data_IF_630521883500
#
_entry.id   IF_630521883500
#
_cell.length_a   1.000
_cell.length_b   1.000
_cell.length_c   1.000
_cell.angle_alpha   90.00
_cell.angle_beta   90.00
_cell.angle_gamma   90.00
#
_symmetry.space_group_name_H-M   'P 1'
#
loop_
_entity.id
_entity.type
_entity.pdbx_description
1 polymer ?
#
# COMPACT_ATOMS: atom_id res chain seq x y z
N UNK A 1 -4.14 15.22 12.72
CA UNK A 1 -3.37 16.81 13.04
C UNK A 1 -4.13 17.53 13.47
N UNK A 2 -5.02 17.89 14.48
CA UNK A 2 -5.82 18.87 14.84
C UNK A 2 -5.68 20.24 14.44
N UNK A 3 -6.59 20.53 13.40
CA UNK A 3 -6.44 22.00 13.25
C UNK A 3 -7.30 22.58 14.23
N UNK A 4 -6.65 23.97 14.97
CA UNK A 4 -7.11 24.42 15.89
C UNK A 4 -7.35 23.81 17.15
N UNK A 5 -7.84 24.58 18.50
CA UNK A 5 -8.17 23.98 19.94
C UNK A 5 -9.18 23.22 20.06
N UNK A 6 -9.21 21.93 18.92
CA UNK A 6 -10.20 21.03 19.14
C UNK A 6 -10.35 19.93 19.83
N UNK A 7 -10.93 19.13 20.84
CA UNK A 7 -10.79 17.99 21.51
C UNK A 7 -10.32 16.77 20.25
N UNK A 8 -8.80 16.58 21.06
CA UNK A 8 -8.83 15.13 20.38
C UNK A 8 -9.18 13.35 21.01
N UNK A 9 -10.56 13.18 20.46
CA UNK A 9 -10.79 11.61 20.85
C UNK A 9 -10.08 10.74 20.16
N UNK A 10 -9.40 10.65 21.77
CA UNK A 10 -8.47 8.76 21.53
C UNK A 10 -9.72 7.54 21.26
N UNK A 11 -9.28 6.99 20.18
CA UNK A 11 -10.52 5.67 20.39
C UNK A 11 -9.43 4.79 20.57
N UNK A 12 -9.96 4.09 22.16
CA UNK A 12 -9.37 3.05 22.01
C UNK A 12 -9.23 1.74 21.35
N UNK A 13 -8.65 0.65 21.28
CA UNK A 13 -9.36 -0.66 20.37
C UNK A 13 -9.60 -1.19 21.78
N UNK A 14 -10.90 -1.05 22.39
CA UNK A 14 -10.88 -1.91 23.39
C UNK A 14 -12.10 -2.87 23.41
N UNK A 15 -12.03 -3.18 21.85
CA UNK A 15 -13.51 -3.68 21.70
C UNK A 15 -12.59 -5.16 21.04
N UNK A 16 -12.79 -6.31 21.13
CA UNK A 16 -12.19 -7.65 20.38
C UNK A 16 -12.48 -7.58 19.01
N UNK A 17 -11.33 -7.98 17.99
CA UNK A 17 -12.05 -8.57 17.04
C UNK A 17 -12.43 -9.44 16.88
N UNK A 18 -13.87 -9.34 16.18
CA UNK A 18 -14.54 -10.35 16.42
C UNK A 18 -14.85 -10.74 15.40
N UNK A 19 -14.69 -11.91 14.68
CA UNK A 19 -14.19 -12.38 13.81
C UNK A 19 -14.55 -13.92 13.44
N UNK A 20 -15.66 -14.25 12.24
CA UNK A 20 -16.59 -15.41 12.02
C UNK A 20 -15.47 -16.09 11.04
N UNK A 21 -15.13 -17.30 11.15
CA UNK A 21 -13.78 -18.16 10.50
C UNK A 21 -14.85 -18.91 9.35
N UNK A 22 -15.98 -18.89 9.71
CA UNK A 22 -16.44 -19.82 8.36
C UNK A 22 -17.03 -18.92 7.58
N UNK A 23 -17.44 -17.67 7.28
CA UNK A 23 -17.94 -16.32 6.72
C UNK A 23 -17.00 -15.66 6.32
N UNK A 24 -15.74 -15.67 6.87
CA UNK A 24 -14.53 -14.43 6.98
C UNK A 24 -14.89 -12.70 6.98
N UNK A 25 -16.20 -13.07 7.85
CA UNK A 25 -16.91 -11.40 8.43
C UNK A 25 -16.01 -10.91 9.22
N UNK A 26 -15.39 -10.31 9.51
CA UNK A 26 -14.56 -9.13 11.01
C UNK A 26 -15.56 -8.36 11.46
N UNK A 27 -15.77 -7.93 12.69
CA UNK A 27 -16.26 -6.49 12.81
C UNK A 27 -15.04 -6.12 14.02
N UNK A 28 -14.86 -5.19 13.98
CA UNK A 28 -13.42 -4.81 14.17
C UNK A 28 -13.68 -2.97 14.23
N UNK A 29 -12.86 -2.54 15.45
CA UNK A 29 -12.79 -1.66 15.91
C UNK A 29 -11.75 -0.55 14.67
N UNK A 30 -12.35 0.75 14.86
CA UNK A 30 -11.67 1.95 13.81
C UNK A 30 -9.90 1.79 14.42
N UNK A 31 -9.91 1.79 15.50
CA UNK A 31 -9.00 1.92 16.33
C UNK A 31 -8.16 0.59 15.64
N UNK A 32 -8.02 -0.19 16.00
CA UNK A 32 -7.35 -1.44 15.20
C UNK A 32 -6.55 -0.95 14.17
N UNK A 33 -5.50 -1.31 14.24
CA UNK A 33 -4.21 -1.12 13.06
C UNK A 33 -4.38 -2.48 12.16
N UNK A 34 -3.97 -2.31 11.18
CA UNK A 34 -4.49 -3.33 10.00
C UNK A 34 -3.27 -4.67 10.51
N UNK A 35 -2.35 -4.37 11.00
CA UNK A 35 -0.87 -5.38 11.54
C UNK A 35 -1.80 -6.19 12.52
N UNK A 36 -2.46 -5.54 13.61
CA UNK A 36 -3.00 -6.51 14.56
C UNK A 36 -3.98 -7.45 13.80
N UNK A 37 -5.14 -6.61 13.42
CA UNK A 37 -6.13 -7.24 12.58
C UNK A 37 -5.31 -8.91 11.56
N UNK A 38 -4.03 -8.33 10.74
CA UNK A 38 -3.63 -9.50 10.49
C UNK A 38 -3.46 -10.86 11.51
N UNK A 39 -2.49 -10.12 12.65
CA UNK A 39 -1.81 -10.81 13.33
C UNK A 39 -2.97 -12.12 14.14
N UNK A 40 -4.80 -11.44 13.98
CA UNK A 40 -5.43 -12.23 14.80
C UNK A 40 -6.51 -13.03 13.77
N UNK A 41 -5.92 -13.01 12.39
CA UNK A 41 -6.81 -13.57 11.76
C UNK A 41 -6.12 -14.50 10.54
N UNK A 42 -5.03 -14.13 10.45
CA UNK A 42 -3.89 -15.29 9.72
C UNK A 42 -3.90 -16.62 10.02
N UNK A 43 -4.10 -16.95 11.38
CA UNK A 43 -3.42 -18.45 12.21
C UNK A 43 -5.06 -18.96 11.58
N UNK A 44 -6.08 -18.82 11.36
CA UNK A 44 -7.59 -19.30 10.55
C UNK A 44 -7.53 -19.30 9.03
N UNK A 45 -6.36 -18.60 8.37
CA UNK A 45 -6.30 -18.35 6.76
C UNK A 45 -7.15 -17.47 6.05
N UNK A 46 -6.96 -16.28 7.00
CA UNK A 46 -7.56 -15.29 6.41
C UNK A 46 -6.60 -14.19 6.69
N UNK A 47 -6.97 -13.06 5.35
CA UNK A 47 -6.29 -12.14 5.08
C UNK A 47 -7.13 -10.69 4.79
N UNK A 48 -6.47 -9.45 4.94
CA UNK A 48 -7.28 -8.46 4.69
C UNK A 48 -7.41 -8.45 3.19
N UNK A 49 -8.18 -7.89 2.17
CA UNK A 49 -8.13 -7.86 1.21
C UNK A 49 -7.58 -6.82 0.49
N UNK A 50 -7.62 -5.42 1.17
CA UNK A 50 -6.61 -4.18 0.44
C UNK A 50 -6.04 -4.40 1.53
N UNK A 51 -4.81 -4.03 1.32
CA UNK A 51 -3.38 -3.62 2.37
C UNK A 51 -2.09 -2.41 1.57
N UNK A 52 -2.25 -1.39 2.48
CA UNK A 52 -1.72 -0.65 2.42
C UNK A 52 0.12 -0.50 2.08
N UNK A 53 0.99 -0.11 1.74
CA UNK A 53 2.63 0.29 2.23
C UNK A 53 3.03 -0.33 3.45
N UNK A 54 2.34 -0.01 4.56
CA UNK A 54 2.46 -0.06 5.92
C UNK A 54 1.70 -0.49 6.94
N UNK A 55 1.54 -1.54 7.75
CA UNK A 55 0.68 -2.31 8.50
C UNK A 55 0.11 -1.23 9.97
N UNK A 56 0.96 -0.09 10.09
CA UNK A 56 0.43 0.25 10.87
C UNK A 56 -0.65 1.71 10.61
N UNK A 57 -1.37 1.75 9.79
CA UNK A 57 -2.71 2.22 9.17
C UNK A 57 -3.71 1.45 10.39
N UNK A 58 -4.48 2.11 10.53
CA UNK A 58 -5.69 1.70 11.60
C UNK A 58 -7.12 1.56 10.36
N UNK A 59 -7.78 0.85 10.81
CA UNK A 59 -9.16 0.67 10.35
C UNK A 59 -10.10 1.75 9.77
N UNK A 60 -10.56 2.65 10.53
CA UNK A 60 -11.12 3.86 10.29
C UNK A 60 -9.83 4.53 9.47
N UNK A 61 -8.61 4.77 9.64
CA UNK A 61 -7.98 5.62 8.61
C UNK A 61 -7.87 5.11 6.88
N UNK A 62 -8.22 3.79 7.37
CA UNK A 62 -7.98 2.70 6.15
C UNK A 62 -9.02 3.53 5.06
N UNK A 63 -10.23 3.17 5.57
CA UNK A 63 -11.70 3.81 4.79
C UNK A 63 -11.64 5.39 4.70
N UNK A 64 -11.41 5.90 5.61
CA UNK A 64 -11.40 7.30 5.35
C UNK A 64 -10.15 7.89 4.44
N UNK A 65 -9.44 6.93 3.84
CA UNK A 65 -8.78 7.44 2.88
C UNK A 65 -8.67 6.55 1.60
N UNK A 66 -10.04 5.56 1.67
CA UNK A 66 -10.01 4.47 0.73
C UNK A 66 -8.90 4.08 -0.04
N UNK A 67 -8.21 3.45 1.10
CA UNK A 67 -6.79 2.85 0.83
C UNK A 67 -6.80 2.12 -0.53
N UNK A 68 -5.89 1.61 -1.44
CA UNK A 68 -5.29 0.88 -2.39
C UNK A 68 -3.94 0.21 -2.02
N UNK A 69 -4.36 -1.43 -2.34
CA UNK A 69 -2.63 -2.20 -2.23
C UNK A 69 -2.22 -2.01 -4.02
N UNK A 70 -1.01 -3.40 -3.51
CA UNK A 70 -0.93 -4.18 -4.96
C UNK A 70 -1.86 -4.76 -5.80
N UNK A 71 -3.23 -4.72 -5.62
CA UNK A 71 -4.11 -5.44 -6.16
C UNK A 71 -5.36 -4.80 -6.78
N UNK A 72 -5.22 -3.56 -6.86
CA UNK A 72 -6.34 -2.41 -7.37
C UNK A 72 -7.21 -2.95 -8.63
N UNK A 73 -6.12 -4.18 -9.06
CA UNK A 73 -6.85 -3.93 -10.86
C UNK A 73 -7.67 -4.95 -10.94
N UNK A 74 -7.73 -6.47 -9.55
CA UNK A 74 -8.65 -6.81 -8.93
C UNK A 74 -9.31 -6.66 -8.00
N UNK A 75 -9.11 -6.08 -7.21
CA UNK A 75 -9.52 -6.38 -5.90
C UNK A 75 -10.36 -5.09 -5.55
N UNK A 76 -10.12 -3.58 -6.44
CA UNK A 76 -9.99 -2.21 -6.01
C UNK A 76 -9.41 -1.52 -4.67
N UNK A 77 -10.41 -0.85 -4.61
CA UNK A 77 -10.24 -0.03 -2.89
C UNK A 77 -10.90 -0.86 -1.78
N UNK A 78 -10.09 -0.13 -0.59
CA UNK A 78 -10.81 -0.81 0.47
C UNK A 78 -12.40 -0.85 0.82
N UNK A 79 -12.66 0.13 0.36
CA UNK A 79 -14.38 0.38 0.32
C UNK A 79 -15.20 -0.54 -0.30
N UNK A 80 -14.74 -1.02 -1.02
CA UNK A 80 -15.08 -2.36 -2.17
C UNK A 80 -15.83 -3.61 -1.25
N UNK A 81 -14.91 -4.12 0.06
CA UNK A 81 -14.67 -4.84 1.24
C UNK A 81 -15.37 -4.17 2.57
N UNK A 82 -16.00 -3.00 2.29
CA UNK A 82 -16.90 -2.67 3.75
C UNK A 82 -17.67 -3.14 3.73
N UNK A 83 -18.13 -3.82 4.07
CA UNK A 83 -19.61 -4.14 4.62
C UNK A 83 -20.72 -2.88 5.04
N UNK A 84 -20.24 -2.35 5.99
CA UNK A 84 -20.91 -1.15 7.22
C UNK A 84 -19.87 -1.13 8.11
N UNK A 85 -19.66 0.55 8.46
CA UNK A 85 -19.40 1.03 9.32
C UNK A 85 -20.68 1.94 10.73
N UNK A 86 -20.37 1.69 11.67
CA UNK A 86 -20.72 2.87 12.35
C UNK A 86 -19.97 4.24 12.52
N UNK A 87 -21.04 5.45 11.89
CA UNK A 87 -20.05 6.65 12.20
C UNK A 87 -20.77 7.59 13.27
N UNK A 88 -20.30 8.07 13.81
CA UNK A 88 -20.10 9.28 14.94
C UNK A 88 -20.15 10.93 13.79
N UNK A 89 -21.20 11.65 14.48
CA UNK A 89 -21.41 12.95 13.94
C UNK A 89 -21.04 14.15 14.30
N UNK A 90 -21.15 14.98 13.95
CA UNK A 90 -20.63 16.11 14.71
C UNK A 90 -21.18 16.63 16.04
N UNK A 91 -22.98 15.72 15.75
CA UNK A 91 -23.93 16.48 17.05
C UNK A 91 -23.59 15.78 17.98
N UNK A 92 -22.56 14.27 17.91
CA UNK A 92 -22.72 13.31 18.89
C UNK A 92 -23.79 11.89 18.40
N UNK A 93 -24.25 12.23 17.53
CA UNK A 93 -25.12 11.00 17.43
C UNK A 93 -24.48 10.00 15.90
N UNK A 94 -25.04 8.10 16.58
CA UNK A 94 -24.14 7.71 15.78
C UNK A 94 -24.95 6.52 14.73
N UNK A 95 -24.62 6.85 13.95
CA UNK A 95 -25.48 6.32 12.27
C UNK A 95 -24.96 4.77 11.93
N UNK A 96 -25.01 3.69 11.47
CA UNK A 96 -24.83 2.99 10.77
C UNK A 96 -24.38 3.22 8.99
N UNK A 97 -23.27 2.91 8.37
CA UNK A 97 -23.58 3.57 7.06
C UNK A 97 -22.99 2.03 6.28
N UNK A 98 -23.76 2.05 5.17
CA UNK A 98 -23.79 0.76 4.55
C UNK A 98 -24.09 1.43 3.15
N UNK A 99 -23.70 0.31 1.90
CA UNK A 99 -24.08 0.81 0.64
C UNK A 99 -25.98 0.45 0.56
N UNK A 100 -26.41 0.14 1.63
CA UNK A 100 -28.21 0.04 1.32
C UNK A 100 -28.62 1.32 2.97
N UNK A 101 -27.95 1.20 3.55
CA UNK A 101 -28.39 1.96 4.75
C UNK A 101 -27.44 3.50 4.96
N UNK A 102 -27.67 4.53 4.98
CA UNK A 102 -27.02 6.07 5.21
C UNK A 102 -26.29 6.06 3.57
N UNK A 103 -26.42 5.27 2.44
CA UNK A 103 -25.54 4.98 1.05
C UNK A 103 -24.74 6.55 0.87
N UNK A 104 -25.06 7.56 0.65
CA UNK A 104 -24.60 9.03 0.15
C UNK A 104 -23.29 8.96 1.60
N UNK A 105 -23.91 9.24 3.13
CA UNK A 105 -23.24 9.09 3.49
C UNK A 105 -21.64 8.31 3.83
N UNK A 106 -22.11 6.99 3.76
CA UNK A 106 -20.94 5.90 3.04
C UNK A 106 -20.27 6.00 1.93
N UNK A 107 -20.94 6.43 0.63
CA UNK A 107 -19.45 7.17 -0.24
C UNK A 107 -18.54 8.01 0.24
N UNK A 108 -19.80 8.82 0.95
CA UNK A 108 -19.03 10.22 1.35
C UNK A 108 -17.75 10.42 2.07
N UNK A 109 -17.77 9.00 3.63
CA UNK A 109 -16.83 8.90 4.19
C UNK A 109 -15.51 8.17 3.53
N UNK A 110 -16.34 7.00 2.93
CA UNK A 110 -15.00 6.11 1.87
C UNK A 110 -14.20 7.13 1.12
N UNK A 111 -12.68 7.31 1.59
CA UNK A 111 -12.03 8.38 1.35
C UNK A 111 -12.29 10.14 1.17
N UNK A 112 -13.09 10.40 2.19
CA UNK A 112 -13.91 11.54 2.66
C UNK A 112 -13.03 12.04 3.77
N UNK A 113 -11.28 11.52 3.93
CA UNK A 113 -10.65 12.12 4.91
C UNK A 113 -11.25 12.37 6.34
N UNK A 114 -11.97 11.62 6.78
CA UNK A 114 -12.54 12.05 8.11
C UNK A 114 -13.31 13.00 8.22
N UNK A 115 -13.54 13.68 7.02
CA UNK A 115 -14.60 15.32 7.22
C UNK A 115 -15.79 14.69 7.92
N UNK A 116 -16.68 14.07 7.45
CA UNK A 116 -17.81 12.97 7.64
C UNK A 116 -18.22 12.93 8.90
N UNK A 117 -16.95 12.56 9.83
CA UNK A 117 -17.42 12.22 11.16
C UNK A 117 -16.38 11.37 11.56
N UNK A 118 -16.28 10.58 12.86
CA UNK A 118 -15.28 9.55 13.44
C UNK A 118 -16.14 7.95 13.29
N UNK A 119 -15.27 7.56 12.83
CA UNK A 119 -15.93 5.88 12.11
C UNK A 119 -15.16 5.33 13.90
N UNK A 120 -16.39 4.56 14.21
CA UNK A 120 -16.17 4.03 15.58
C UNK A 120 -15.09 2.76 14.96
N UNK A 121 -16.01 1.15 14.52
CA UNK A 121 -16.06 0.36 14.39
C UNK A 121 -16.25 -0.04 12.50
N UNK A 122 -16.56 -1.11 12.04
CA UNK A 122 -16.30 -1.32 10.42
C UNK A 122 -16.55 -3.27 10.36
N UNK A 123 -17.82 -3.06 10.02
CA UNK A 123 -17.56 -4.91 9.28
C UNK A 123 -16.85 -4.48 8.10
N UNK A 124 -16.08 -5.77 8.04
CA UNK A 124 -15.62 -6.42 6.44
C UNK A 124 -14.95 -7.52 6.06
N UNK A 125 -15.44 -7.93 5.06
CA UNK A 125 -14.76 -9.46 4.39
C UNK A 125 -13.84 -9.43 4.22
N UNK A 126 -13.09 -10.60 4.58
CA UNK A 126 -11.91 -10.91 4.30
C UNK A 126 -11.69 -12.21 3.39
N UNK A 127 -10.56 -12.18 2.86
CA UNK A 127 -10.28 -13.39 1.64
C UNK A 127 -9.96 -14.17 2.46
N UNK A 128 -9.48 -15.55 1.70
CA UNK A 128 -9.13 -16.63 1.73
C UNK A 128 -7.48 -16.89 1.40
N UNK A 129 -6.90 -17.49 2.11
CA UNK A 129 -5.20 -17.47 1.95
C UNK A 129 -4.75 -19.14 2.56
N UNK A 130 -4.03 -19.70 1.85
CA UNK A 130 -3.34 -20.32 2.66
C UNK A 130 -1.83 -20.79 3.07
N UNK A 131 -1.34 -19.64 2.73
CA UNK A 131 -0.41 -19.35 3.38
C UNK A 131 0.61 -18.12 3.69
N UNK A 132 1.01 -17.76 4.80
CA UNK A 132 2.01 -16.72 5.27
C UNK A 132 3.12 -16.33 4.24
N UNK A 133 3.12 -17.14 3.47
CA UNK A 133 4.50 -16.79 2.06
C UNK A 133 3.79 -16.43 0.74
N UNK A 134 4.43 -15.60 0.23
CA UNK A 134 4.21 -14.87 -1.35
C UNK A 134 5.29 -15.67 -2.57
N UNK A 135 4.76 -16.11 -3.37
CA UNK A 135 5.27 -16.43 -4.45
C UNK A 135 5.52 -14.91 -5.02
N UNK A 136 6.97 -14.22 -4.96
CA UNK A 136 7.17 -13.15 -5.56
C UNK A 136 7.96 -13.42 -7.05
N UNK A 137 7.62 -12.73 -7.79
CA UNK A 137 8.26 -13.12 -9.16
C UNK A 137 8.93 -11.26 -9.56
N UNK A 138 10.06 -11.07 -9.62
CA UNK A 138 10.79 -10.03 -10.66
C UNK A 138 10.79 -9.95 -11.60
N UNK A 139 10.23 -8.73 -12.60
CA UNK A 139 10.63 -8.49 -14.09
C UNK A 139 11.24 -7.56 -14.31
N UNK A 140 12.63 -7.83 -15.08
CA UNK A 140 13.21 -6.52 -15.23
C UNK A 140 13.15 -5.53 -16.38
N UNK A 141 12.82 -4.46 -16.73
CA UNK A 141 12.18 -3.72 -17.59
C UNK A 141 13.29 -2.50 -17.75
N UNK A 142 13.96 -2.51 -19.26
CA UNK A 142 15.11 -1.77 -19.83
C UNK A 142 14.40 -0.19 -19.92
N UNK A 143 13.22 0.05 -20.07
CA UNK A 143 12.64 1.51 -20.36
C UNK A 143 11.10 1.00 -19.77
N UNK A 144 10.23 2.33 -19.97
CA UNK A 144 8.95 2.31 -20.07
C UNK A 144 7.69 1.38 -20.81
N UNK A 145 8.40 1.33 -22.03
CA UNK A 145 7.70 0.77 -22.77
C UNK A 145 7.95 -1.07 -22.56
N UNK A 146 9.13 -1.30 -22.06
CA UNK A 146 8.99 -2.67 -21.92
C UNK A 146 8.14 -3.28 -20.27
N UNK A 147 8.00 -1.80 -19.80
CA UNK A 147 7.64 -2.01 -18.14
C UNK A 147 6.04 -1.96 -18.40
N UNK A 148 5.43 -0.99 -18.82
CA UNK A 148 3.84 -1.34 -19.86
C UNK A 148 3.23 -2.67 -20.16
N UNK A 149 4.78 -3.21 -21.23
CA UNK A 149 4.29 -4.33 -21.81
C UNK A 149 4.42 -5.62 -20.44
N UNK A 150 5.25 -5.44 -19.77
CA UNK A 150 5.07 -6.65 -18.41
C UNK A 150 3.81 -6.11 -17.44
N UNK A 151 2.95 -5.21 -17.21
CA UNK A 151 2.08 -4.58 -16.84
C UNK A 151 1.05 -5.77 -17.66
N UNK A 152 0.59 -5.58 -19.05
CA UNK A 152 -0.08 -6.27 -19.37
C UNK A 152 -0.54 -7.63 -19.63
N UNK A 153 1.37 -8.25 -19.90
CA UNK A 153 1.55 -9.58 -19.74
C UNK A 153 1.09 -10.00 -18.10
N UNK A 154 1.40 -9.19 -17.64
CA UNK A 154 1.13 -10.11 -16.02
C UNK A 154 -0.52 -9.56 -15.16
N UNK A 155 -1.14 -8.95 -16.33
CA UNK A 155 -2.47 -8.23 -15.27
C UNK A 155 -3.28 -9.36 -14.66
N UNK A 156 -3.19 -10.66 -14.99
CA UNK A 156 -3.75 -11.82 -14.33
C UNK A 156 -3.13 -11.61 -12.69
N UNK A 157 -2.27 -11.32 -12.54
CA UNK A 157 -1.58 -11.87 -11.98
C UNK A 157 -2.39 -10.91 -10.34
N UNK A 158 -3.03 -11.28 -9.03
CA UNK A 158 -3.65 -10.57 -7.74
C UNK A 158 -3.07 -9.13 -7.27
N UNK A 159 -0.88 -9.92 -7.27
CA UNK A 159 -0.75 -8.07 -6.68
C UNK A 159 0.45 -8.01 -7.50
N UNK A 160 0.63 -6.97 -8.47
CA UNK A 160 1.64 -6.44 -8.94
C UNK A 160 1.72 -4.90 -8.67
N UNK A 161 3.19 -4.62 -8.46
CA UNK A 161 4.25 -3.18 -8.30
C UNK A 161 5.01 -2.86 -9.15
N UNK A 162 5.67 -1.81 -9.88
CA UNK A 162 7.10 -1.55 -10.08
C UNK A 162 7.14 -0.59 -9.38
N UNK A 163 8.68 -0.91 -9.25
CA UNK A 163 9.83 0.06 -8.93
C UNK A 163 10.11 0.91 -10.40
N UNK A 164 10.65 2.02 -10.32
CA UNK A 164 10.84 2.94 -11.24
C UNK A 164 12.19 3.85 -11.26
N UNK A 165 13.33 3.90 -11.91
CA UNK A 165 14.67 4.60 -11.88
C UNK A 165 14.05 5.98 -12.92
N UNK A 166 13.61 7.08 -11.96
CA UNK A 166 12.94 8.18 -12.28
C UNK A 166 14.29 9.49 -12.89
N UNK A 167 15.67 8.56 -12.56
CA UNK A 167 16.83 9.12 -12.70
C UNK A 167 17.38 9.30 -14.23
N UNK A 168 16.76 7.84 -14.51
CA UNK A 168 17.32 7.13 -15.89
C UNK A 168 16.45 8.15 -17.41
N UNK A 169 17.14 8.37 -18.49
CA UNK A 169 17.12 8.96 -19.54
C UNK A 169 17.51 8.80 -20.76
N UNK A 170 16.60 9.22 -21.93
CA UNK A 170 16.44 8.15 -23.27
C UNK A 170 16.39 7.16 -23.78
N UNK A 171 16.93 5.99 -24.13
CA UNK A 171 17.02 4.46 -24.11
C UNK A 171 16.53 3.78 -22.84
N UNK A 172 16.98 4.35 -21.76
CA UNK A 172 16.32 3.84 -20.36
C UNK A 172 15.60 4.65 -19.45
N UNK A 173 14.92 5.51 -19.81
CA UNK A 173 13.55 6.25 -19.09
C UNK A 173 13.26 5.46 -19.02
N UNK A 174 12.45 5.45 -17.87
CA UNK A 174 11.18 4.81 -17.36
C UNK A 174 11.90 3.32 -16.51
N UNK A 175 13.10 2.94 -16.83
CA UNK A 175 13.50 1.57 -16.58
C UNK A 175 13.32 0.91 -14.89
N UNK A 176 12.86 -0.01 -14.74
CA UNK A 176 12.51 -0.68 -13.79
C UNK A 176 12.47 -2.23 -13.40
N UNK A 177 11.72 -2.39 -12.31
CA UNK A 177 11.11 -3.99 -11.75
C UNK A 177 10.22 -3.60 -11.71
N UNK A 178 9.29 -4.69 -12.51
CA UNK A 178 7.94 -5.21 -11.70
C UNK A 178 8.16 -6.15 -10.92
N UNK A 179 6.96 -6.07 -9.97
CA UNK A 179 7.05 -7.49 -9.24
C UNK A 179 5.70 -7.78 -8.99
N UNK A 180 5.15 -9.19 -8.83
CA UNK A 180 3.88 -9.47 -9.06
C UNK A 180 4.09 -10.78 -7.62
N UNK A 181 2.87 -10.77 -7.68
CA UNK A 181 3.13 -11.85 -6.05
C UNK A 181 2.00 -12.58 -6.36
N UNK A 182 1.60 -14.09 -5.76
CA UNK A 182 0.76 -14.31 -4.96
C UNK A 182 0.88 -15.36 -4.03
N UNK A 183 -0.03 -15.46 -3.39
CA UNK A 183 -0.07 -16.41 -2.41
C UNK A 183 0.26 -18.10 -2.46
N UNK A 184 1.09 -18.85 -1.70
CA UNK A 184 1.50 -19.90 -1.75
C UNK A 184 0.48 -20.77 -1.60
N UNK A 185 0.33 -21.74 -2.36
CA UNK A 185 -0.75 -23.03 -1.92
C UNK A 185 -0.85 -23.55 -0.88
N UNK A 186 -0.02 -23.68 -0.31
CA UNK A 186 1.15 -25.02 0.67
C UNK A 186 0.61 -23.95 1.82
N UNK A 187 -0.28 -24.80 2.85
CA UNK A 187 -0.61 -24.45 4.21
C UNK A 187 0.25 -24.51 5.38
N UNK A 188 1.15 -23.28 5.19
CA UNK A 188 1.86 -23.11 6.29
C UNK A 188 1.69 -21.69 6.69
N UNK A 189 0.13 -21.35 7.65
CA UNK A 189 0.36 -20.05 8.30
C UNK A 189 0.77 -19.83 10.17
N UNK A 190 1.54 -21.08 10.44
CA UNK A 190 1.92 -21.14 11.63
C UNK A 190 3.20 -20.78 11.94
N UNK A 191 3.26 -19.96 12.97
CA UNK A 191 5.26 -19.15 12.90
C UNK A 191 4.99 -18.27 12.31
N UNK A 192 3.47 -17.37 12.44
CA UNK A 192 3.61 -16.02 12.14
C UNK A 192 4.07 -14.95 13.47
N UNK A 193 4.62 -14.26 13.24
CA UNK A 193 5.04 -13.62 14.41
C UNK A 193 4.86 -12.34 13.97
N UNK A 194 4.61 -10.95 13.62
CA UNK A 194 4.87 -9.78 13.51
C UNK A 194 6.09 -9.29 13.71
N UNK A 195 6.38 -9.44 15.49
CA UNK A 195 7.43 -8.83 15.97
C UNK A 195 9.02 -9.35 15.52
N UNK A 196 9.17 -10.58 15.17
CA UNK A 196 10.33 -11.33 15.12
C UNK A 196 11.57 -11.03 14.01
N UNK A 197 10.93 -9.83 13.14
CA UNK A 197 11.39 -9.58 12.01
C UNK A 197 12.75 -9.18 12.48
N UNK A 198 14.44 -9.02 12.43
CA UNK A 198 15.54 -8.09 12.38
C UNK A 198 14.87 -6.93 12.16
N UNK A 199 14.60 -5.68 12.56
CA UNK A 199 14.46 -4.31 11.87
C UNK A 199 15.44 -3.65 11.63
N UNK A 200 15.98 -3.23 10.58
CA UNK A 200 16.77 -2.40 10.47
C UNK A 200 16.67 -0.78 10.89
N UNK A 201 17.58 -0.46 11.89
CA UNK A 201 17.21 1.13 12.47
C UNK A 201 17.96 1.87 11.81
N UNK A 202 17.55 3.29 11.62
CA UNK A 202 18.10 4.50 11.37
C UNK A 202 18.64 5.10 12.32
N UNK A 203 19.35 5.04 13.24
CA UNK A 203 20.04 5.83 14.48
C UNK A 203 19.60 6.98 14.53
N UNK A 204 20.06 8.26 13.52
CA UNK A 204 20.22 9.31 13.22
C UNK A 204 19.78 9.89 11.98
N UNK A 205 19.38 11.37 11.96
CA UNK A 205 19.04 12.61 10.62
C UNK A 205 20.78 12.46 9.72
N UNK A 206 20.56 11.21 8.45
CA UNK A 206 21.70 11.65 7.45
C UNK A 206 21.53 12.99 7.17
N UNK A 207 23.25 13.43 6.82
CA UNK A 207 23.04 14.96 6.36
C UNK A 207 22.34 14.97 5.22
N UNK A 208 21.14 15.81 4.80
CA UNK A 208 20.68 16.16 4.19
C UNK A 208 21.09 16.25 2.21
N UNK A 209 22.86 16.86 2.27
CA UNK A 209 23.77 16.68 1.15
C UNK A 209 23.71 15.55 0.88
N UNK A 210 23.88 14.00 1.39
CA UNK A 210 23.83 12.89 0.87
C UNK A 210 22.91 12.37 -0.21
N UNK A 211 21.47 13.49 0.07
CA UNK A 211 20.27 12.88 -1.24
C UNK A 211 20.81 14.19 -1.63
N UNK A 212 21.76 13.72 -2.64
CA UNK A 212 21.63 14.67 -4.47
C UNK A 212 21.34 13.80 -5.80
N UNK A 213 21.77 14.47 -6.80
CA UNK A 213 21.09 13.74 -8.07
C UNK A 213 22.43 13.10 -8.47
N UNK A 214 23.78 12.43 -7.80
CA UNK A 214 24.26 11.63 -8.10
C UNK A 214 24.48 10.11 -7.41
N UNK A 215 24.28 11.03 -5.69
CA UNK A 215 23.55 9.58 -4.77
C UNK A 215 22.81 9.07 -5.19
N UNK A 216 21.82 9.62 -5.59
CA UNK A 216 20.27 9.18 -6.23
C UNK A 216 20.62 8.41 -7.26
N UNK A 217 21.37 8.55 -8.27
CA UNK A 217 20.98 7.96 -9.63
C UNK A 217 22.43 6.82 -9.89
N UNK A 218 23.56 6.42 -8.48
CA UNK A 218 24.76 5.33 -8.16
C UNK A 218 23.11 4.76 -7.11
N UNK A 219 22.42 5.13 -6.19
CA UNK A 219 21.47 4.09 -5.34
C UNK A 219 20.56 3.49 -6.67
N UNK A 220 20.16 4.28 -7.67
CA UNK A 220 18.86 3.54 -8.86
C UNK A 220 19.26 2.46 -9.14
N UNK A 221 20.70 2.59 -9.77
CA UNK A 221 21.16 1.93 -10.66
C UNK A 221 21.92 0.76 -9.87
N UNK A 222 22.70 0.57 -9.02
CA UNK A 222 22.37 -0.25 -8.26
C UNK A 222 21.25 -1.39 -7.58
N UNK A 223 20.45 -0.50 -7.15
CA UNK A 223 19.18 -1.33 -7.47
C UNK A 223 18.74 -1.69 -8.35
N UNK A 224 18.76 -1.20 -9.61
CA UNK A 224 18.20 -1.48 -10.62
C UNK A 224 19.21 -3.11 -11.59
N UNK A 225 19.98 -3.11 -10.81
CA UNK A 225 21.06 -4.29 -10.80
C UNK A 225 20.54 -5.68 -10.22
N UNK A 226 20.64 -4.86 -8.99
CA UNK A 226 21.00 -6.08 -7.76
C UNK A 226 19.72 -6.68 -7.72
N UNK A 227 18.42 -5.90 -7.75
CA UNK A 227 17.12 -6.32 -7.39
C UNK A 227 16.90 -7.78 -8.18
N UNK A 228 17.36 -7.71 -9.68
CA UNK A 228 16.93 -8.82 -10.25
C UNK A 228 18.48 -9.07 -11.43
N UNK A 229 19.11 -10.00 -11.28
CA UNK A 229 20.55 -10.08 -11.87
C UNK A 229 20.23 -10.65 -13.62
N UNK A 230 18.98 -11.48 -13.46
CA UNK A 230 18.66 -11.99 -14.65
C UNK A 230 17.26 -11.45 -15.27
N UNK A 231 16.49 -11.43 -16.35
CA UNK A 231 15.06 -11.06 -17.03
C UNK A 231 13.96 -10.88 -16.08
N UNK A 232 14.62 -12.08 -15.31
CA UNK A 232 13.28 -12.68 -14.12
C UNK A 232 13.39 -13.50 -13.23
N UNK A 233 12.95 -13.15 -11.54
CA UNK A 233 13.66 -13.72 -10.61
C UNK A 233 12.54 -14.10 -9.85
N UNK A 234 12.28 -15.26 -9.32
CA UNK A 234 11.19 -15.94 -8.81
C UNK A 234 12.14 -16.18 -7.19
N UNK A 235 11.19 -16.08 -6.19
CA UNK A 235 11.59 -16.05 -4.61
C UNK A 235 10.68 -16.49 -3.77
N UNK A 236 10.64 -17.41 -2.94
CA UNK A 236 9.45 -16.91 -1.70
C UNK A 236 9.74 -16.13 -0.75
N UNK A 237 8.72 -15.42 -0.76
CA UNK A 237 8.84 -14.15 0.83
C UNK A 237 8.00 -14.43 1.63
N UNK A 238 8.37 -14.10 2.90
CA UNK A 238 7.04 -13.91 3.89
C UNK A 238 6.05 -12.44 3.72
N UNK A 239 5.01 -12.57 3.95
CA UNK A 239 4.11 -11.54 3.55
C UNK A 239 4.15 -10.01 3.77
N UNK A 240 5.00 -9.93 5.32
CA UNK A 240 5.79 -8.83 5.69
C UNK A 240 6.69 -7.63 4.44
N UNK A 241 7.34 -8.93 4.18
CA UNK A 241 8.26 -8.11 3.13
C UNK A 241 7.67 -7.95 1.56
N UNK A 242 6.86 -8.37 1.30
CA UNK A 242 6.01 -8.76 -0.07
C UNK A 242 5.28 -7.05 0.82
N UNK A 243 4.54 -7.25 1.48
CA UNK A 243 3.26 -5.74 1.47
C UNK A 243 3.98 -4.82 2.49
N UNK A 244 4.79 -4.94 2.97
CA UNK A 244 5.67 -3.65 4.17
C UNK A 244 6.91 -3.27 3.86
N UNK A 245 7.48 -3.35 2.63
CA UNK A 245 8.85 -3.51 2.58
C UNK A 245 9.59 -2.55 3.65
N UNK A 246 8.64 -1.08 3.63
CA UNK A 246 9.47 0.27 4.18
C UNK A 246 9.07 -0.26 5.40
N UNK A 247 8.39 -1.20 6.61
CA UNK A 247 8.20 -1.60 8.20
C UNK A 247 9.29 -2.72 8.14
N UNK A 248 10.33 -2.85 7.81
CA UNK A 248 11.31 -3.42 7.76
C UNK A 248 12.53 -2.45 8.81
N UNK A 249 12.57 -1.34 7.84
CA UNK A 249 13.47 -0.26 8.27
C UNK A 249 12.89 0.89 9.43
N UNK A 250 13.50 0.74 10.84
CA UNK A 250 12.73 1.53 11.87
C UNK A 250 13.48 2.79 11.09
N UNK A 251 12.35 4.04 11.59
CA UNK A 251 12.67 5.47 11.34
C UNK A 251 13.45 5.58 9.72
N UNK A 252 13.14 5.08 9.06
CA UNK A 252 13.26 5.50 7.47
C UNK A 252 13.84 6.79 7.18
N UNK A 253 12.38 7.33 7.40
CA UNK A 253 12.59 9.20 7.21
C UNK A 253 14.03 9.66 7.65
N UNK A 254 14.72 9.32 8.95
CA UNK A 254 15.85 9.48 9.19
C UNK A 254 16.61 9.97 7.28
N UNK A 255 16.51 8.43 6.83
CA UNK A 255 17.07 9.09 5.63
C UNK A 255 17.22 10.32 5.10
N UNK A 256 16.22 10.88 4.66
CA UNK A 256 16.03 12.19 4.15
C UNK A 256 16.54 13.65 5.14
N UNK A 257 17.23 13.03 6.42
CA UNK A 257 17.26 14.54 6.84
C UNK A 257 16.44 14.86 7.78
N UNK A 258 16.68 16.27 8.37
CA UNK A 258 15.96 16.98 9.43
C UNK A 258 14.95 17.50 8.19
N UNK A 259 15.22 18.49 7.13
CA UNK A 259 13.84 18.46 6.12
C UNK A 259 12.95 17.58 5.71
N UNK A 260 13.58 16.31 5.73
CA UNK A 260 12.23 15.33 5.51
C UNK A 260 11.66 15.21 3.78
N UNK A 261 10.87 14.97 3.73
CA UNK A 261 10.54 14.56 2.24
C UNK A 261 9.02 15.07 2.07
N UNK A 262 8.65 15.37 0.52
CA UNK A 262 7.34 14.90 0.01
C UNK A 262 7.01 13.79 -0.66
N UNK A 263 5.92 13.82 -0.52
CA UNK A 263 4.99 12.44 -1.29
C UNK A 263 4.32 12.70 -2.41
N UNK A 264 4.68 12.96 -3.63
CA UNK A 264 3.29 13.22 -4.61
C UNK A 264 2.56 12.32 -5.70
N UNK A 265 1.40 12.13 -5.55
CA UNK A 265 0.55 10.60 -5.95
C UNK A 265 0.00 11.70 -6.92
N UNK A 266 -0.48 10.77 -8.26
CA UNK A 266 -0.94 11.06 -9.14
C UNK A 266 -2.02 9.94 -9.93
N UNK A 267 -2.65 10.06 -10.45
CA UNK A 267 -3.15 9.08 -11.14
C UNK A 267 -3.58 9.60 -12.82
N UNK A 268 -3.74 8.50 -13.54
CA UNK A 268 -3.28 8.71 -15.41
C UNK A 268 -4.59 7.69 -15.83
N UNK A 269 -5.64 8.47 -16.67
CA UNK A 269 -6.23 7.56 -17.72
C UNK A 269 -5.46 6.99 -18.71
N UNK A 270 -5.64 5.47 -18.27
CA UNK A 270 -5.23 4.08 -19.07
C UNK A 270 -4.85 4.29 -20.38
N UNK A 271 -5.26 5.24 -21.38
CA UNK A 271 -5.33 5.31 -22.69
C UNK A 271 -4.48 6.04 -22.64
N UNK A 272 -4.10 7.17 -21.92
CA UNK A 272 -2.90 8.46 -21.71
C UNK A 272 -1.46 7.93 -21.15
N UNK A 273 -1.45 6.85 -20.34
CA UNK A 273 -0.86 6.57 -19.10
C UNK A 273 0.54 6.86 -19.33
N UNK A 274 0.69 5.90 -20.96
CA UNK A 274 2.18 6.17 -21.30
C UNK A 274 2.69 7.00 -21.84
N UNK A 275 2.07 8.14 -22.69
CA UNK A 275 2.84 9.61 -23.06
C UNK A 275 2.44 10.32 -21.81
N UNK A 276 1.81 10.18 -21.11
CA UNK A 276 1.80 11.33 -19.65
C UNK A 276 2.79 10.48 -19.08
N UNK A 277 3.39 9.57 -18.63
CA UNK A 277 4.12 9.14 -17.99
C UNK A 277 5.51 9.27 -18.62
N UNK A 278 5.93 9.18 -19.70
CA UNK A 278 6.96 9.34 -20.18
C UNK A 278 7.45 11.15 -20.97
N UNK A 279 6.28 11.93 -20.52
CA UNK A 279 6.30 13.09 -20.86
C UNK A 279 7.12 13.25 -18.54
N UNK A 280 6.29 13.03 -18.26
CA UNK A 280 6.63 13.40 -16.15
C UNK A 280 8.03 12.28 -16.00
N UNK A 281 8.16 11.69 -16.60
CA UNK A 281 9.86 11.09 -16.20
C UNK A 281 10.74 12.10 -16.90
N UNK A 282 10.75 12.66 -18.54
CA UNK A 282 11.35 13.35 -19.01
C UNK A 282 11.76 14.39 -17.77
N UNK A 283 10.71 15.59 -17.03
CA UNK A 283 10.66 16.85 -16.26
C UNK A 283 11.48 16.25 -15.55
N UNK A 284 11.37 14.99 -15.01
CA UNK A 284 11.86 14.41 -13.57
C UNK A 284 13.44 14.38 -13.75
N UNK A 285 13.72 13.69 -15.00
CA UNK A 285 14.68 13.12 -15.33
C UNK A 285 16.09 14.08 -15.84
N UNK A 286 15.38 15.10 -16.28
CA UNK A 286 15.80 16.71 -16.70
C UNK A 286 16.34 17.49 -15.16
N UNK A 287 15.41 17.62 -14.40
CA UNK A 287 14.99 18.62 -13.37
C UNK A 287 16.73 18.26 -12.54
N UNK A 288 16.71 17.21 -12.58
CA UNK A 288 18.24 16.30 -11.54
C UNK A 288 17.54 16.01 -10.37
N UNK A 289 16.51 16.45 -10.06
CA UNK A 289 15.42 15.81 -8.74
C UNK A 289 14.64 14.51 -8.93
N UNK A 290 15.71 13.48 -8.62
CA UNK A 290 14.79 11.88 -8.95
C UNK A 290 15.02 11.42 -7.33
N UNK A 291 13.44 10.49 -7.12
CA UNK A 291 13.93 9.56 -6.18
C UNK A 291 14.31 8.30 -5.61
N UNK A 292 14.81 8.22 -4.82
CA UNK A 292 15.23 6.39 -4.92
C UNK A 292 13.62 5.47 -4.82
N UNK A 293 12.55 6.47 -4.36
CA UNK A 293 11.47 5.42 -4.46
C UNK A 293 10.11 5.97 -5.58
N UNK A 294 10.29 5.39 -6.68
CA UNK A 294 8.87 6.07 -7.39
C UNK A 294 8.57 4.56 -7.67
N UNK A 295 7.41 4.64 -6.90
CA UNK A 295 6.22 3.46 -7.73
C UNK A 295 5.47 3.53 -8.22
N UNK A 296 5.11 2.74 -9.47
CA UNK A 296 4.03 2.67 -10.27
C UNK A 296 2.97 1.52 -10.40
N UNK A 297 2.08 1.86 -10.01
CA UNK A 297 0.83 0.66 -10.23
C UNK A 297 -0.03 0.96 -11.55
N UNK A 298 -0.48 -0.29 -11.53
CA UNK A 298 -1.64 -0.21 -12.18
C UNK A 298 -3.15 -0.55 -11.61
N UNK A 299 -4.42 0.21 -12.39
CA UNK A 299 -5.54 0.35 -11.52
C UNK A 299 -6.32 0.05 -12.16
N UNK A 300 -7.19 -0.78 -11.74
CA UNK A 300 -8.29 -1.10 -12.18
C UNK A 300 -9.40 -0.14 -12.42
N UNK A 301 -10.72 -0.90 -13.15
CA UNK A 301 -11.92 0.06 -12.73
C UNK A 301 -12.32 0.85 -11.90
N UNK A 302 -12.61 2.04 -11.67
CA UNK A 302 -12.78 3.12 -10.32
C UNK A 302 -13.97 2.43 -9.49
N UNK A 303 -13.92 2.88 -8.19
CA UNK A 303 -15.39 2.67 -7.23
C UNK A 303 -16.56 3.20 -7.87
N UNK A 304 -17.63 2.27 -7.55
CA UNK A 304 -18.76 3.46 -7.92
C UNK A 304 -19.36 3.61 -7.09
N UNK A 305 -18.31 4.39 -6.63
CA UNK A 305 -18.59 5.35 -5.10
C UNK A 305 -18.94 6.80 -5.35
#
# INVERSE_FOLDING_TARGET
NALNEHMIHYIDPIDPIEFNQETGIGHVSAATQIGDLIDHILPFGWFPPVVPGTKFVTIGGAIAADIHGKNHHVDGCFSQHVISFNLMLDNGSIVECSKKENSDLFKATCGGMGLTGVILNATIKMIQVQSRFIEQISYKAQNIDELFSHFHRYDSKRYSVAWLDCTSKGNKLGRGVLITGEFLKNRVLSGYNSDNNLRLNIPFFLPSWLINHFSLKIFNTLYYHLSCFSERKKVVVDLNRFFFPLDQILNWNRLYGKSGFLQYQFVLPLKKSKEGMEKILNIISESGQGSPLAVLKLFGPGNEN
#
